data_IF_786084223511
#
_entry.id   IF_786084223511
#
_cell.length_a   1.000
_cell.length_b   1.000
_cell.length_c   1.000
_cell.angle_alpha   90.00
_cell.angle_beta   90.00
_cell.angle_gamma   90.00
#
_symmetry.space_group_name_H-M   'P 1'
#
loop_
_entity.id
_entity.type
_entity.pdbx_description
1 polymer ?
#
# COMPACT_ATOMS: atom_id res chain seq x y z
N UNK A 1 6.84 22.14 8.57
CA UNK A 1 6.09 22.30 7.01
C UNK A 1 4.95 23.47 6.55
N UNK A 2 3.96 24.14 7.94
CA UNK A 2 3.25 24.67 7.89
C UNK A 2 3.67 26.39 7.72
N UNK A 3 4.45 26.29 8.42
CA UNK A 3 4.91 28.31 8.41
C UNK A 3 6.18 28.21 7.96
N UNK A 4 6.87 27.54 7.24
CA UNK A 4 8.03 27.54 7.01
C UNK A 4 8.39 27.31 5.20
N UNK A 5 9.28 27.77 4.52
CA UNK A 5 9.52 27.78 3.23
C UNK A 5 10.09 26.25 2.88
N UNK A 6 11.48 26.28 3.72
CA UNK A 6 12.39 25.22 3.97
C UNK A 6 12.26 24.47 5.34
N UNK A 7 12.06 23.25 5.14
CA UNK A 7 11.72 22.48 6.02
C UNK A 7 12.88 21.83 6.54
N UNK A 8 13.51 22.08 8.20
CA UNK A 8 14.25 21.57 8.48
C UNK A 8 13.95 21.15 10.08
N UNK A 9 14.80 19.88 10.68
CA UNK A 9 14.03 19.89 12.00
C UNK A 9 15.05 20.92 13.23
N UNK A 10 14.52 21.73 13.20
CA UNK A 10 15.56 22.30 13.97
C UNK A 10 14.91 23.11 15.16
N UNK A 11 15.52 23.13 16.42
CA UNK A 11 14.68 23.73 17.69
C UNK A 11 15.18 25.34 17.46
N UNK A 12 16.07 26.02 16.35
CA UNK A 12 15.58 27.46 16.39
C UNK A 12 14.92 28.06 15.54
N UNK A 13 13.78 26.70 14.78
CA UNK A 13 12.31 26.43 14.37
C UNK A 13 11.33 27.54 14.93
N UNK A 14 11.37 27.01 16.66
CA UNK A 14 10.43 27.55 17.17
C UNK A 14 10.48 29.29 17.87
N UNK A 15 10.57 30.08 17.21
CA UNK A 15 10.58 31.50 17.86
C UNK A 15 9.33 31.90 17.62
N UNK A 16 9.17 33.08 18.94
CA UNK A 16 7.93 33.63 19.18
C UNK A 16 6.93 33.72 18.33
N UNK A 17 7.05 34.10 17.19
CA UNK A 17 6.10 33.97 16.14
C UNK A 17 5.60 33.56 15.28
N UNK A 18 6.65 31.67 14.97
CA UNK A 18 5.83 30.80 15.17
C UNK A 18 5.43 30.14 16.13
N UNK A 19 5.59 30.39 17.32
CA UNK A 19 4.79 29.58 18.20
C UNK A 19 3.33 30.13 18.15
N UNK A 20 3.02 31.61 18.16
CA UNK A 20 1.69 32.20 18.16
C UNK A 20 0.98 31.77 16.65
N UNK A 21 1.76 31.81 15.89
CA UNK A 21 1.11 30.78 14.57
C UNK A 21 0.63 29.68 14.52
N UNK A 22 1.09 28.94 15.52
CA UNK A 22 0.77 27.26 15.93
C UNK A 22 -0.56 27.37 17.15
N UNK A 23 -0.27 28.32 18.01
CA UNK A 23 -1.58 28.35 19.03
C UNK A 23 -3.09 29.46 18.32
N UNK A 24 -2.76 29.77 17.23
CA UNK A 24 -3.77 30.32 16.92
C UNK A 24 -4.59 29.75 15.71
N UNK A 25 -4.05 28.65 15.22
CA UNK A 25 -3.84 27.81 14.26
C UNK A 25 -4.12 25.71 14.54
N UNK A 26 -4.54 26.14 16.11
CA UNK A 26 -4.01 24.71 17.12
C UNK A 26 -4.88 23.78 16.58
N UNK A 27 -6.20 24.36 16.94
CA UNK A 27 -7.38 23.37 16.46
C UNK A 27 -7.57 22.93 15.24
N UNK A 28 -6.88 23.41 14.09
CA UNK A 28 -7.17 22.88 12.70
C UNK A 28 -5.87 21.97 12.63
N UNK A 29 -4.70 22.62 13.00
CA UNK A 29 -3.52 21.87 12.91
C UNK A 29 -4.18 19.90 13.51
N UNK A 30 -4.38 20.30 14.83
CA UNK A 30 -4.95 19.37 15.31
C UNK A 30 -5.63 18.48 14.72
N UNK A 31 -7.06 19.17 14.46
CA UNK A 31 -7.57 18.29 13.60
C UNK A 31 -7.07 17.34 12.45
N UNK A 32 -6.43 18.43 11.81
CA UNK A 32 -5.77 17.92 10.62
C UNK A 32 -5.34 16.56 10.62
N UNK A 33 -4.34 16.54 11.54
CA UNK A 33 -3.23 15.67 12.53
C UNK A 33 -4.60 14.40 12.34
N UNK A 34 -5.44 14.24 12.89
CA UNK A 34 -6.04 12.95 13.89
C UNK A 34 -7.22 12.69 12.66
N UNK A 35 -7.22 13.39 12.17
CA UNK A 35 -8.10 12.96 10.11
C UNK A 35 -7.14 12.17 9.73
N UNK A 36 -5.86 12.84 9.25
CA UNK A 36 -5.08 11.78 8.61
C UNK A 36 -4.69 10.58 9.04
N UNK A 37 -4.60 10.71 10.30
CA UNK A 37 -4.72 9.35 11.00
C UNK A 37 -5.73 8.33 11.31
N UNK A 38 -6.61 9.21 11.04
CA UNK A 38 -8.02 8.23 10.45
C UNK A 38 -7.99 7.83 9.19
N UNK A 39 -7.99 8.51 8.76
CA UNK A 39 -7.65 7.75 6.56
C UNK A 39 -6.48 6.66 6.81
N UNK A 40 -5.83 6.79 7.38
CA UNK A 40 -4.09 5.58 7.66
C UNK A 40 -5.11 4.45 7.86
N UNK A 41 -6.02 4.50 9.39
CA UNK A 41 -6.66 3.79 9.74
C UNK A 41 -7.16 2.68 9.20
N UNK A 42 -8.47 3.34 8.59
CA UNK A 42 -9.65 3.41 7.84
C UNK A 42 -8.90 2.04 6.25
N UNK A 43 -7.65 2.57 5.70
CA UNK A 43 -7.11 2.11 5.14
C UNK A 43 -6.27 0.89 5.45
N UNK A 44 -6.67 0.37 6.86
CA UNK A 44 -5.51 -0.54 6.87
C UNK A 44 -4.34 -0.63 7.81
N UNK A 45 -3.74 0.55 7.83
CA UNK A 45 -2.38 1.03 8.38
C UNK A 45 -2.86 0.82 9.71
N UNK A 46 -1.27 0.45 10.28
CA UNK A 46 -0.86 0.28 11.97
C UNK A 46 0.25 0.24 12.19
N UNK A 47 0.91 0.24 13.35
CA UNK A 47 1.93 1.11 13.77
C UNK A 47 3.34 -0.53 13.38
N UNK A 48 3.12 -1.64 12.60
CA UNK A 48 3.60 -2.19 12.39
C UNK A 48 3.91 -2.35 10.90
N UNK A 49 2.16 -1.95 9.89
CA UNK A 49 2.69 -1.91 8.78
C UNK A 49 3.12 -0.42 8.25
N UNK A 50 2.77 0.34 8.84
CA UNK A 50 3.22 2.07 8.49
C UNK A 50 4.14 2.65 9.42
N UNK A 51 5.59 2.00 9.24
CA UNK A 51 6.98 2.29 9.53
C UNK A 51 7.77 3.98 9.57
N UNK A 52 7.26 4.60 8.21
CA UNK A 52 7.23 5.88 7.71
C UNK A 52 6.44 6.78 7.98
N UNK A 53 6.65 7.61 9.21
CA UNK A 53 5.55 7.80 10.14
C UNK A 53 5.50 9.38 9.07
N UNK A 54 6.50 10.09 8.73
CA UNK A 54 6.62 11.31 7.99
C UNK A 54 6.22 11.21 6.22
N UNK A 55 5.56 9.60 5.80
CA UNK A 55 4.73 9.56 4.74
C UNK A 55 3.58 10.22 5.11
N UNK A 56 2.77 10.55 6.29
CA UNK A 56 1.49 11.40 6.97
C UNK A 56 1.80 12.91 6.59
N UNK A 57 2.79 13.38 6.56
CA UNK A 57 2.73 14.95 6.96
C UNK A 57 2.77 15.44 5.46
N UNK A 58 2.92 14.85 4.16
CA UNK A 58 1.87 15.62 2.91
C UNK A 58 0.64 15.82 3.35
N UNK A 59 -0.16 14.54 3.65
CA UNK A 59 -1.26 14.73 3.39
C UNK A 59 -2.26 15.73 4.91
N UNK A 60 -1.33 15.59 5.83
CA UNK A 60 -1.79 16.44 7.09
C UNK A 60 -1.79 18.65 6.20
N UNK A 61 -0.87 18.23 5.93
CA UNK A 61 -0.94 19.31 5.14
C UNK A 61 -1.36 20.16 3.95
N UNK A 62 -1.36 19.08 3.39
CA UNK A 62 -2.35 18.71 2.39
C UNK A 62 -4.28 19.15 2.94
N UNK A 63 -4.67 18.48 3.96
CA UNK A 63 -5.75 18.48 4.26
C UNK A 63 -5.79 20.25 5.03
N UNK A 64 -4.73 20.46 5.93
CA UNK A 64 -4.97 21.74 6.64
C UNK A 64 -5.32 23.10 5.28
N UNK A 65 -4.09 23.25 4.82
CA UNK A 65 -4.13 23.95 3.21
C UNK A 65 -5.35 24.30 2.61
N UNK A 66 -6.41 23.11 2.42
CA UNK A 66 -7.20 22.97 1.53
C UNK A 66 -8.96 23.30 2.59
N UNK A 67 -8.44 23.00 4.17
CA UNK A 67 -9.26 23.12 5.50
C UNK A 67 -10.39 22.45 5.10
N UNK A 68 -9.80 21.28 4.61
CA UNK A 68 -10.98 20.08 4.61
C UNK A 68 -11.17 18.83 5.79
N UNK A 69 -10.15 19.58 6.87
CA UNK A 69 -10.51 18.73 8.01
C UNK A 69 -11.85 18.10 8.82
N UNK A 70 -12.78 18.46 8.32
CA UNK A 70 -14.17 18.78 8.76
C UNK A 70 -15.04 17.53 7.93
N UNK A 71 -14.48 17.65 6.57
CA UNK A 71 -15.64 16.67 5.33
C UNK A 71 -14.61 15.57 4.84
N UNK A 72 -13.37 15.69 4.64
CA UNK A 72 -12.89 14.93 4.13
C UNK A 72 -12.91 13.08 4.10
N UNK A 73 -13.51 13.10 5.09
CA UNK A 73 -13.52 11.70 6.14
C UNK A 73 -15.27 11.18 5.43
N UNK A 74 -16.06 11.91 5.07
CA UNK A 74 -17.65 11.75 5.40
C UNK A 74 -18.00 12.15 3.99
N UNK A 75 -17.44 12.99 3.14
CA UNK A 75 -17.84 13.83 1.77
C UNK A 75 -17.49 12.58 0.87
N UNK A 76 -17.80 12.26 -0.05
CA UNK A 76 -17.17 11.18 -1.47
C UNK A 76 -16.95 12.59 -2.55
N UNK A 77 -17.21 13.87 -2.04
CA UNK A 77 -16.26 14.50 -3.15
C UNK A 77 -14.95 14.78 -2.77
N UNK A 78 -14.34 13.60 -2.01
CA UNK A 78 -13.08 13.58 -1.36
C UNK A 78 -12.31 12.21 -2.17
N UNK A 79 -13.48 11.58 -2.82
CA UNK A 79 -12.92 9.97 -3.21
C UNK A 79 -11.44 10.35 -3.88
N UNK A 80 -11.34 10.49 -4.63
CA UNK A 80 -10.37 10.53 -5.54
C UNK A 80 -9.16 11.36 -4.99
N UNK A 81 -8.93 12.50 -3.93
CA UNK A 81 -8.17 12.78 -2.99
C UNK A 81 -7.70 11.38 -2.26
N UNK A 82 -8.89 10.54 -1.80
CA UNK A 82 -8.35 9.42 -0.89
C UNK A 82 -7.74 8.43 -1.30
N UNK A 83 -7.86 8.03 -2.36
CA UNK A 83 -7.26 7.39 -3.47
C UNK A 83 -5.57 7.57 -3.61
N UNK A 84 -6.04 8.68 -3.94
CA UNK A 84 -4.77 9.39 -4.02
C UNK A 84 -2.90 9.87 -3.25
N UNK A 85 -3.86 10.18 -2.06
CA UNK A 85 -3.12 10.02 -0.55
C UNK A 85 -2.76 8.57 -0.24
N UNK A 86 -4.13 7.34 -0.96
CA UNK A 86 -3.35 6.28 -0.21
C UNK A 86 -2.26 5.46 -0.94
N UNK A 87 -2.09 5.57 -2.40
CA UNK A 87 -1.83 5.49 -3.61
C UNK A 87 -0.22 6.24 -3.26
N UNK A 88 0.15 7.49 -2.69
CA UNK A 88 1.40 8.16 -1.83
C UNK A 88 2.00 7.27 -1.24
N UNK A 89 0.84 6.72 0.07
CA UNK A 89 1.58 6.12 1.28
C UNK A 89 1.67 4.87 0.69
N UNK A 90 1.33 4.09 0.36
CA UNK A 90 1.88 2.99 -0.26
C UNK A 90 3.11 2.90 -0.77
N UNK A 91 3.36 3.54 -1.91
CA UNK A 91 4.01 3.97 -3.00
C UNK A 91 5.58 4.55 -2.24
N UNK A 92 5.38 5.63 -0.98
CA UNK A 92 6.56 6.18 0.08
C UNK A 92 6.91 5.30 0.47
N UNK A 93 6.28 3.93 1.16
CA UNK A 93 6.85 3.31 2.26
C UNK A 93 7.31 1.81 1.05
N UNK A 94 7.17 1.23 -0.01
CA UNK A 94 7.84 0.26 -0.78
C UNK A 94 8.95 1.50 -0.92
N UNK A 95 9.07 2.58 -1.90
CA UNK A 95 10.36 3.01 -2.55
C UNK A 95 11.20 3.68 -1.14
N UNK A 96 10.66 3.54 -0.06
CA UNK A 96 11.59 3.85 1.52
C UNK A 96 11.54 5.62 1.10
N UNK A 97 10.71 6.52 0.57
CA UNK A 97 11.58 7.74 0.41
C UNK A 97 11.72 8.56 1.13
N UNK A 98 11.59 8.31 3.04
CA UNK A 98 11.90 8.93 3.89
C UNK A 98 13.07 8.42 4.42
N UNK A 99 13.71 7.16 3.85
CA UNK A 99 14.88 6.77 4.35
C UNK A 99 15.80 8.18 4.06
N UNK A 100 16.58 8.11 5.25
CA UNK A 100 17.63 9.17 5.35
C UNK A 100 17.22 10.73 5.22
N UNK A 101 17.66 11.41 4.40
CA UNK A 101 16.84 13.25 4.50
C UNK A 101 15.64 13.66 3.90
N UNK A 102 15.07 13.07 5.11
CA UNK A 102 13.47 13.46 5.16
C UNK A 102 13.15 15.17 5.26
N UNK A 103 14.12 15.87 5.44
CA UNK A 103 13.73 17.04 5.21
C UNK A 103 13.69 17.90 3.93
N UNK A 104 14.93 17.03 3.06
CA UNK A 104 14.51 18.02 1.68
C UNK A 104 13.74 17.33 0.69
N UNK A 105 12.88 16.45 1.31
CA UNK A 105 11.81 15.19 0.78
C UNK A 105 10.25 16.31 0.94
N UNK A 106 10.51 16.47 2.18
CA UNK A 106 9.37 16.99 2.67
C UNK A 106 9.29 18.46 2.58
N UNK A 107 10.59 19.31 1.65
CA UNK A 107 10.71 20.38 1.07
C UNK A 107 10.23 20.78 0.28
N UNK A 108 10.67 19.12 -0.79
CA UNK A 108 10.03 19.62 -2.47
C UNK A 108 8.58 19.07 -2.50
N UNK A 109 8.15 18.01 -1.62
CA UNK A 109 6.80 18.23 -1.75
C UNK A 109 5.62 19.33 -1.35
N UNK A 110 6.77 20.11 0.14
CA UNK A 110 5.54 21.55 0.49
C UNK A 110 5.46 22.23 -1.18
N UNK A 111 7.02 22.13 -1.80
CA UNK A 111 6.69 23.61 -2.72
C UNK A 111 5.61 22.99 -4.05
N UNK A 112 5.46 21.33 -3.88
CA UNK A 112 4.18 21.00 -4.87
C UNK A 112 2.71 21.24 -4.25
N UNK A 113 2.67 21.21 -3.12
CA UNK A 113 1.39 21.18 -2.25
C UNK A 113 0.84 22.76 -2.35
N UNK A 114 1.67 23.86 -2.06
CA UNK A 114 2.05 25.33 -2.21
C UNK A 114 1.28 26.03 -3.54
N UNK A 115 0.77 24.91 -4.74
CA UNK A 115 0.30 25.65 -5.85
C UNK A 115 -1.06 25.41 -5.61
N UNK A 116 -2.17 26.84 -5.55
CA UNK A 116 -3.10 27.16 -5.49
C UNK A 116 -4.04 26.51 -6.48
N UNK A 117 -3.23 25.82 -7.87
CA UNK A 117 -4.18 25.74 -8.95
C UNK A 117 -4.40 23.91 -8.70
N UNK A 118 -4.10 23.53 -7.55
CA UNK A 118 -4.32 22.23 -7.36
C UNK A 118 -6.01 21.66 -6.80
N UNK A 119 -6.50 20.87 -7.56
CA UNK A 119 -7.63 20.87 -6.93
C UNK A 119 -8.17 19.60 -6.55
N UNK A 120 -7.08 18.11 -6.48
CA UNK A 120 -6.74 16.85 -5.97
C UNK A 120 -5.85 16.71 -5.62
N UNK A 121 -5.31 15.77 -4.85
CA UNK A 121 -3.83 15.36 -4.06
C UNK A 121 -3.33 15.13 -5.14
N UNK A 122 -2.34 16.06 -5.35
CA UNK A 122 -1.33 15.99 -6.92
C UNK A 122 -0.43 14.63 -6.25
N UNK A 123 -0.77 13.83 -6.14
CA UNK A 123 0.11 12.54 -6.79
C UNK A 123 1.00 12.70 -7.90
N UNK A 124 0.81 13.05 -9.16
CA UNK A 124 1.40 13.08 -10.21
C UNK A 124 2.28 13.73 -10.13
N UNK A 125 1.92 15.36 -9.95
CA UNK A 125 3.18 16.37 -9.56
C UNK A 125 4.41 16.51 -8.35
N UNK A 126 3.83 15.17 -7.95
CA UNK A 126 4.96 15.05 -6.42
C UNK A 126 5.66 14.03 -6.74
N UNK A 127 5.31 12.82 -7.98
CA UNK A 127 6.09 11.65 -8.74
C UNK A 127 6.94 12.80 -9.76
N UNK A 128 6.40 13.37 -10.16
CA UNK A 128 7.40 13.90 -11.49
C UNK A 128 8.56 15.25 -10.87
N UNK A 129 8.06 15.46 -9.57
CA UNK A 129 9.35 16.15 -8.53
C UNK A 129 10.45 15.33 -8.09
N UNK A 130 10.15 14.37 -8.61
CA UNK A 130 11.51 13.33 -7.57
C UNK A 130 11.83 12.70 -8.77
N UNK A 131 10.99 12.75 -10.41
CA UNK A 131 11.93 11.90 -11.44
C UNK A 131 13.64 12.00 -11.49
N UNK A 132 14.40 13.02 -11.65
CA UNK A 132 15.58 13.00 -11.29
C UNK A 132 16.54 12.69 -10.37
N UNK A 133 15.74 12.04 -9.25
CA UNK A 133 16.28 11.56 -7.75
C UNK A 133 16.03 9.72 -8.28
N UNK A 134 17.33 9.41 -8.57
CA UNK A 134 17.02 8.03 -8.82
C UNK A 134 16.68 6.96 -6.98
N UNK A 135 17.26 7.75 -6.06
CA UNK A 135 17.40 7.35 -4.52
C UNK A 135 15.75 7.49 -4.11
N UNK A 136 15.06 8.74 -4.67
CA UNK A 136 13.36 8.98 -3.95
C UNK A 136 12.62 9.28 -5.47
N UNK A 137 12.93 8.68 -6.11
CA UNK A 137 11.77 8.49 -7.70
C UNK A 137 10.86 7.25 -7.21
N UNK A 138 9.24 7.23 -7.61
CA UNK A 138 8.29 6.92 -7.35
C UNK A 138 7.91 6.17 -8.30
N UNK A 139 8.55 5.86 -9.52
CA UNK A 139 8.87 5.04 -10.66
C UNK A 139 8.68 3.97 -9.68
N UNK A 140 8.10 2.68 -10.58
CA UNK A 140 8.50 1.35 -10.04
C UNK A 140 9.40 0.46 -11.39
N UNK A 141 10.63 0.42 -11.65
CA UNK A 141 10.58 -0.93 -12.53
C UNK A 141 10.61 -2.15 -12.50
N UNK A 142 10.73 -2.44 -13.88
CA UNK A 142 10.24 -4.21 -14.05
C UNK A 142 10.94 -4.82 -12.83
N UNK A 143 11.97 -4.69 -12.80
CA UNK A 143 13.13 -5.59 -11.25
C UNK A 143 12.14 -5.36 -10.04
N UNK A 144 11.94 -4.04 -10.45
CA UNK A 144 11.52 -3.67 -8.68
C UNK A 144 10.28 -4.38 -8.17
N UNK A 145 9.21 -4.35 -9.40
CA UNK A 145 7.86 -5.03 -9.48
C UNK A 145 8.11 -6.17 -9.38
N UNK A 146 9.03 -6.81 -9.80
CA UNK A 146 9.81 -8.22 -9.91
C UNK A 146 10.12 -8.89 -8.11
N UNK A 147 10.49 -7.84 -7.65
CA UNK A 147 10.90 -7.95 -5.99
C UNK A 147 9.43 -7.62 -5.20
N UNK A 148 8.86 -6.72 -5.14
CA UNK A 148 8.01 -6.37 -4.49
C UNK A 148 7.12 -7.35 -4.30
N UNK A 149 6.77 -8.08 -6.03
CA UNK A 149 5.99 -9.16 -5.90
C UNK A 149 6.26 -10.36 -4.71
N UNK A 150 7.86 -10.69 -4.71
CA UNK A 150 7.80 -11.56 -3.50
C UNK A 150 8.29 -11.25 -2.02
N UNK A 151 7.40 -10.07 -1.91
CA UNK A 151 6.96 -9.56 -0.80
C UNK A 151 6.84 -10.80 -0.04
N UNK A 152 7.53 -10.99 1.52
CA UNK A 152 6.88 -12.34 1.97
C UNK A 152 5.74 -11.45 3.54
N UNK A 153 4.82 -12.14 3.42
CA UNK A 153 3.41 -11.88 4.32
C UNK A 153 3.75 -11.40 5.63
N UNK A 154 4.68 -11.91 6.15
CA UNK A 154 5.60 -11.20 7.08
C UNK A 154 6.26 -9.84 7.29
N UNK A 155 6.65 -9.23 5.97
CA UNK A 155 7.10 -8.47 5.36
C UNK A 155 6.90 -7.06 6.19
N UNK A 156 6.51 -5.73 6.88
CA UNK A 156 6.20 -4.63 6.67
C UNK A 156 5.60 -3.79 5.55
N UNK A 157 5.94 -4.02 4.32
CA UNK A 157 5.48 -3.66 3.32
C UNK A 157 4.92 -4.68 2.72
N UNK A 158 4.49 -5.68 3.10
CA UNK A 158 3.27 -6.77 2.42
C UNK A 158 1.86 -6.26 2.10
N UNK A 159 1.42 -5.92 3.36
CA UNK A 159 0.44 -4.66 3.81
C UNK A 159 0.03 -3.58 2.38
N UNK A 160 1.20 -2.59 2.25
CA UNK A 160 1.05 -1.62 1.16
C UNK A 160 1.21 -2.31 -0.18
N UNK A 161 1.72 -3.20 -0.78
CA UNK A 161 1.95 -4.12 -1.91
C UNK A 161 0.32 -4.73 -2.06
N UNK A 162 -0.14 -5.34 -0.91
CA UNK A 162 -1.25 -5.65 -1.32
C UNK A 162 -2.33 -4.45 -1.49
N UNK A 163 -2.73 -3.78 -0.77
CA UNK A 163 -3.63 -2.09 -0.68
C UNK A 163 -3.39 -1.69 -1.56
N UNK A 164 -2.36 -1.63 -2.33
CA UNK A 164 -2.34 -1.01 -4.23
C UNK A 164 -2.86 -2.18 -5.05
N UNK A 165 -2.68 -3.16 -5.16
CA UNK A 165 -3.22 -4.33 -5.91
C UNK A 165 -4.65 -4.18 -5.22
N UNK A 166 -4.80 -4.41 -4.50
CA UNK A 166 -6.55 -4.03 -4.11
C UNK A 166 -7.52 -3.26 -4.13
N UNK A 167 -6.52 -2.16 -5.04
CA UNK A 167 -7.65 -0.49 -5.28
C UNK A 167 -8.90 -0.76 -4.62
N UNK A 168 -9.72 -1.33 -5.40
CA UNK A 168 -11.21 -1.32 -5.35
C UNK A 168 -11.88 -2.02 -4.18
N UNK A 169 -11.27 -2.65 -3.18
CA UNK A 169 -12.08 -3.00 -1.87
C UNK A 169 -12.02 -1.42 -1.57
N UNK A 170 -13.17 -2.20 -0.20
CA UNK A 170 -13.77 -1.00 0.54
C UNK A 170 -13.20 -0.61 1.82
N UNK A 171 -12.01 0.01 2.12
CA UNK A 171 -11.07 0.29 3.63
C UNK A 171 -12.04 1.04 4.16
N UNK A 172 -12.62 2.03 3.82
CA UNK A 172 -13.44 3.11 4.52
C UNK A 172 -14.15 1.50 5.81
N UNK A 173 -14.55 0.87 5.33
CA UNK A 173 -15.67 0.31 6.03
C UNK A 173 -15.70 -1.19 6.72
N UNK A 174 -14.65 -1.96 5.94
CA UNK A 174 -14.22 -3.27 6.12
C UNK A 174 -12.57 -3.40 6.51
N UNK A 175 -12.57 -4.19 7.82
CA UNK A 175 -11.05 -4.30 7.83
C UNK A 175 -10.74 -5.64 6.98
N UNK A 176 -9.40 -5.80 6.34
CA UNK A 176 -8.99 -6.90 5.79
C UNK A 176 -7.27 -7.22 6.61
N UNK A 177 -7.61 -8.48 5.88
CA UNK A 177 -6.44 -9.70 6.78
C UNK A 177 -5.73 -9.93 5.59
N UNK A 178 -4.66 -10.19 5.67
CA UNK A 178 -3.38 -10.79 4.79
C UNK A 178 -4.08 -12.68 5.14
N UNK A 179 -4.24 -13.22 3.72
CA UNK A 179 -4.34 -14.24 3.44
C UNK A 179 -4.37 -15.41 2.07
N UNK A 180 -3.40 -16.44 2.76
CA UNK A 180 -3.09 -17.43 1.35
C UNK A 180 -4.27 -17.62 0.47
N UNK A 181 -3.67 -17.78 -0.71
CA UNK A 181 -5.05 -18.27 -1.86
C UNK A 181 -4.88 -19.79 -1.84
N UNK A 182 -3.85 -20.23 -1.96
CA UNK A 182 -3.31 -21.45 -1.82
C UNK A 182 -3.08 -21.80 -0.12
N UNK A 183 -2.94 -22.33 1.08
CA UNK A 183 -3.24 -22.17 1.73
C UNK A 183 -2.04 -23.10 2.51
N UNK A 184 -1.23 -22.06 3.50
CA UNK A 184 0.33 -22.47 4.03
C UNK A 184 0.60 -23.66 4.69
N UNK A 185 -0.93 -24.42 5.05
CA UNK A 185 -0.40 -25.30 5.72
C UNK A 185 -0.37 -26.64 4.87
N UNK A 186 -0.46 -26.59 3.50
CA UNK A 186 -0.16 -27.83 2.33
C UNK A 186 1.17 -27.73 2.13
N UNK A 187 1.88 -26.54 1.85
CA UNK A 187 3.39 -26.21 1.79
C UNK A 187 4.25 -26.79 3.29
N UNK A 188 3.56 -26.59 3.92
CA UNK A 188 4.75 -27.04 5.20
C UNK A 188 4.75 -28.46 5.54
N UNK A 189 4.06 -29.36 5.19
CA UNK A 189 3.45 -30.68 5.12
C UNK A 189 4.48 -31.48 3.88
N UNK A 190 4.99 -30.94 3.09
CA UNK A 190 5.55 -31.56 1.74
C UNK A 190 7.34 -32.16 2.09
N UNK A 191 7.11 -33.34 1.52
CA UNK A 191 8.49 -34.04 1.61
C UNK A 191 9.21 -34.43 -0.16
N UNK A 192 10.26 -34.32 -0.21
CA UNK A 192 10.97 -34.13 -1.59
C UNK A 192 10.48 -35.72 -1.84
N UNK A 193 9.94 -36.64 -1.48
CA UNK A 193 9.17 -37.94 -2.23
C UNK A 193 7.77 -37.51 -2.43
N UNK A 194 7.55 -36.29 -2.15
CA UNK A 194 5.96 -36.75 -2.93
C UNK A 194 6.12 -35.36 -4.46
N UNK A 195 7.12 -35.70 -4.80
CA UNK A 195 7.56 -34.99 -6.07
C UNK A 195 8.36 -36.08 -7.03
N UNK A 196 8.15 -35.61 -8.25
CA UNK A 196 8.84 -36.74 -9.20
C UNK A 196 10.65 -36.51 -9.41
N UNK A 197 10.97 -35.00 -9.44
CA UNK A 197 11.77 -33.79 -8.92
C UNK A 197 12.34 -33.47 -8.07
N UNK A 198 13.59 -32.94 -7.70
CA UNK A 198 13.88 -31.93 -6.50
C UNK A 198 13.45 -30.87 -6.70
N UNK A 199 13.79 -30.48 -8.24
CA UNK A 199 13.57 -29.07 -8.74
C UNK A 199 11.87 -28.42 -8.42
N UNK A 200 10.69 -28.84 -8.57
CA UNK A 200 9.25 -29.35 -8.16
C UNK A 200 9.65 -28.81 -7.09
N UNK A 201 9.90 -29.73 -6.20
CA UNK A 201 9.69 -29.83 -4.79
C UNK A 201 10.13 -28.82 -4.29
N UNK A 202 11.60 -28.15 -4.90
CA UNK A 202 12.18 -26.43 -4.31
C UNK A 202 11.41 -25.57 -4.54
N UNK A 203 10.66 -25.74 -5.90
CA UNK A 203 9.74 -24.44 -6.14
C UNK A 203 8.85 -24.44 -5.53
N UNK A 204 7.40 -25.54 -5.19
CA UNK A 204 6.53 -25.45 -3.99
C UNK A 204 7.26 -24.94 -2.67
N UNK A 205 8.03 -25.20 -2.07
CA UNK A 205 8.35 -25.21 -0.47
C UNK A 205 9.38 -23.75 -0.68
N UNK A 206 9.76 -23.29 -2.04
CA UNK A 206 10.22 -22.08 -1.51
C UNK A 206 9.22 -21.05 -1.14
N UNK A 207 9.35 -20.26 -0.31
CA UNK A 207 8.82 -18.69 -0.13
C UNK A 207 8.27 -17.99 -0.15
N UNK A 208 9.58 -17.44 -1.57
CA UNK A 208 9.19 -16.63 -2.13
C UNK A 208 8.00 -17.01 -3.38
N UNK A 209 7.42 -18.26 -3.58
CA UNK A 209 6.23 -18.83 -4.41
C UNK A 209 5.19 -18.86 -3.53
N UNK A 210 4.95 -19.56 -2.08
CA UNK A 210 4.13 -19.68 -1.33
C UNK A 210 3.46 -18.34 -0.09
N UNK A 211 4.70 -18.24 0.46
CA UNK A 211 4.42 -17.04 1.45
C UNK A 211 4.51 -15.81 0.86
N UNK A 212 4.56 -15.83 0.06
CA UNK A 212 4.73 -13.94 -0.71
C UNK A 212 3.30 -13.39 -1.88
N UNK A 213 3.48 -12.06 -1.69
CA UNK A 213 2.37 -11.61 -2.29
C UNK A 213 1.42 -12.05 -3.55
N UNK A 214 2.64 -13.39 -4.03
CA UNK A 214 2.30 -13.83 -5.30
C UNK A 214 1.17 -15.06 -5.48
N UNK A 215 0.84 -15.55 -3.67
CA UNK A 215 -0.14 -16.14 -2.95
C UNK A 215 -0.81 -15.53 -2.13
N UNK A 216 -0.38 -13.93 -2.15
CA UNK A 216 -1.60 -13.58 -0.83
C UNK A 216 -2.77 -12.94 -1.70
N UNK A 217 -3.84 -12.57 -0.55
CA UNK A 217 -4.86 -11.70 -0.40
C UNK A 217 -5.37 -11.28 0.36
N UNK A 218 -6.29 -10.40 0.06
CA UNK A 218 -6.86 -9.62 1.36
C UNK A 218 -8.37 -9.74 1.08
N UNK A 219 -8.39 -10.28 2.67
CA UNK A 219 -10.02 -11.10 2.84
C UNK A 219 -10.68 -10.00 4.30
N UNK A 220 -11.60 -9.86 4.08
CA UNK A 220 -12.62 -9.25 5.13
C UNK A 220 -12.36 -10.42 6.56
N UNK A 221 -12.17 -10.09 7.76
CA UNK A 221 -11.64 -11.16 8.95
C UNK A 221 -13.13 -12.48 8.90
N UNK A 222 -14.23 -11.74 8.77
CA UNK A 222 -15.66 -13.01 8.61
C UNK A 222 -15.27 -14.33 7.35
N UNK A 223 -14.42 -13.24 5.99
CA UNK A 223 -14.04 -14.04 4.99
C UNK A 223 -13.40 -15.48 5.45
N UNK A 224 -12.41 -14.78 6.15
CA UNK A 224 -10.96 -15.20 6.21
C UNK A 224 -10.80 -16.56 7.33
N UNK A 225 -12.03 -16.36 7.88
CA UNK A 225 -12.01 -17.17 9.26
C UNK A 225 -13.46 -18.20 8.49
N UNK A 226 -13.61 -18.09 7.37
CA UNK A 226 -14.53 -19.27 6.23
C UNK A 226 -14.46 -20.26 6.24
N UNK A 227 -12.88 -19.42 5.30
CA UNK A 227 -11.93 -20.21 4.10
C UNK A 227 -10.95 -20.87 4.87
N UNK A 228 -10.41 -20.50 6.06
CA UNK A 228 -9.79 -21.00 6.81
C UNK A 228 -8.27 -22.14 5.93
N UNK A 229 -8.35 -23.51 6.11
CA UNK A 229 -7.59 -24.27 5.39
C UNK A 229 -8.12 -25.31 4.06
N UNK A 230 -8.79 -24.34 3.31
CA UNK A 230 -9.59 -24.73 2.42
C UNK A 230 -9.04 -24.64 1.42
N UNK A 231 -8.50 -26.04 0.26
CA UNK A 231 -8.12 -25.45 -1.16
C UNK A 231 -9.05 -24.92 -2.21
N UNK A 232 -7.93 -23.86 -2.66
CA UNK A 232 -8.66 -22.53 -3.59
C UNK A 232 -9.51 -23.16 -4.91
N UNK A 233 -9.52 -24.18 -4.77
CA UNK A 233 -10.65 -24.69 -6.28
C UNK A 233 -11.81 -25.13 -5.19
N UNK A 234 -11.92 -25.93 -4.48
CA UNK A 234 -12.53 -25.76 -3.62
C UNK A 234 -13.47 -24.41 -2.91
N UNK A 235 -12.90 -23.57 -2.31
CA UNK A 235 -13.14 -22.85 -2.20
C UNK A 235 -13.71 -21.21 -3.22
N UNK A 236 -13.42 -21.61 -4.53
CA UNK A 236 -13.80 -20.76 -5.49
C UNK A 236 -15.05 -21.32 -5.75
N UNK A 237 -15.05 -22.47 -5.83
CA UNK A 237 -16.44 -23.41 -6.31
C UNK A 237 -17.58 -22.96 -5.71
N UNK A 238 -17.06 -23.75 -4.30
CA UNK A 238 -18.55 -23.79 -3.31
C UNK A 238 -18.77 -22.26 -2.63
N UNK A 239 -18.18 -21.15 -3.10
CA UNK A 239 -18.58 -19.87 -2.67
C UNK A 239 -18.55 -18.75 -3.85
N UNK A 240 -19.13 -19.60 -5.01
CA UNK A 240 -18.98 -18.80 -6.07
C UNK A 240 -17.78 -17.52 -6.17
N UNK A 241 -16.76 -17.41 -5.95
CA UNK A 241 -15.92 -16.57 -5.73
C UNK A 241 -16.01 -15.83 -6.99
N UNK A 242 -15.85 -14.61 -7.36
CA UNK A 242 -15.46 -13.73 -8.32
C UNK A 242 -13.92 -13.90 -8.29
N UNK A 243 -13.24 -14.53 -9.39
CA UNK A 243 -12.02 -14.54 -9.77
C UNK A 243 -11.09 -13.51 -10.27
N UNK A 244 -11.73 -12.29 -10.60
CA UNK A 244 -11.40 -10.97 -11.39
C UNK A 244 -10.92 -10.43 -9.92
N UNK A 245 -12.26 -10.13 -8.70
CA UNK A 245 -12.15 -9.04 -7.43
C UNK A 245 -11.02 -9.42 -6.55
N UNK A 246 -10.92 -11.22 -7.20
CA UNK A 246 -9.53 -11.71 -5.93
C UNK A 246 -8.70 -11.36 -6.68
N UNK A 247 -8.07 -11.14 -7.76
CA UNK A 247 -6.83 -10.89 -8.75
C UNK A 247 -6.68 -12.75 -8.57
N UNK A 248 -7.21 -13.40 -9.28
CA UNK A 248 -6.78 -14.56 -9.86
C UNK A 248 -6.95 -15.27 -10.92
N UNK A 249 -6.08 -15.34 -11.60
CA UNK A 249 -6.39 -15.89 -12.97
C UNK A 249 -7.26 -16.79 -13.32
N UNK A 250 -7.63 -16.19 -14.84
CA UNK A 250 -9.00 -16.68 -15.64
C UNK A 250 -8.40 -17.92 -16.19
N UNK A 251 -9.01 -19.03 -16.64
CA UNK A 251 -8.97 -19.95 -17.62
C UNK A 251 -7.45 -21.19 -16.98
N UNK A 252 -7.59 -21.10 -15.97
CA UNK A 252 -6.41 -21.84 -15.31
C UNK A 252 -6.79 -22.90 -14.25
N UNK A 253 -6.52 -24.34 -14.05
CA UNK A 253 -6.47 -25.02 -13.10
C UNK A 253 -6.34 -24.46 -11.77
N UNK A 254 -6.93 -24.81 -10.59
CA UNK A 254 -6.98 -23.65 -9.29
C UNK A 254 -6.61 -25.09 -8.61
N UNK A 255 -6.39 -26.71 -8.59
CA UNK A 255 -5.62 -27.27 -8.11
C UNK A 255 -4.29 -26.91 -7.18
N UNK A 256 -4.01 -27.61 -6.11
CA UNK A 256 -2.67 -27.37 -5.63
C UNK A 256 -1.66 -27.90 -6.51
N UNK A 257 -1.98 -29.24 -7.55
CA UNK A 257 -0.91 -30.14 -8.29
C UNK A 257 -0.53 -28.87 -9.20
N UNK A 258 -1.39 -27.61 -9.60
CA UNK A 258 -0.99 -26.68 -11.42
C UNK A 258 -0.43 -25.58 -10.55
N UNK A 259 0.02 -25.33 -9.05
CA UNK A 259 0.62 -24.24 -8.40
C UNK A 259 1.74 -23.84 -9.52
N UNK A 260 3.06 -24.16 -9.90
CA UNK A 260 3.38 -23.68 -10.79
C UNK A 260 2.97 -22.49 -11.29
N UNK A 261 1.43 -23.50 -12.68
CA UNK A 261 1.04 -22.53 -13.28
C UNK A 261 0.66 -21.09 -12.61
N UNK A 262 -0.32 -21.62 -11.52
CA UNK A 262 -0.87 -20.39 -11.16
C UNK A 262 -0.19 -19.45 -10.62
N UNK A 263 1.10 -19.62 -10.45
CA UNK A 263 1.89 -18.05 -9.85
C UNK A 263 2.72 -17.83 -10.77
N UNK A 264 3.06 -18.47 -12.33
CA UNK A 264 3.45 -18.00 -12.80
C UNK A 264 2.05 -17.02 -13.90
N UNK A 265 1.26 -17.66 -13.88
CA UNK A 265 -0.24 -16.73 -14.48
C UNK A 265 -0.50 -15.68 -13.64
N UNK A 266 -0.73 -15.66 -12.14
CA UNK A 266 -0.56 -14.95 -11.03
C UNK A 266 0.36 -13.46 -11.14
N UNK A 267 1.31 -13.78 -10.95
CA UNK A 267 3.00 -13.07 -11.19
C UNK A 267 2.60 -11.55 -12.38
N UNK A 268 2.09 -12.65 -14.04
CA UNK A 268 1.92 -11.52 -15.19
C UNK A 268 0.67 -10.90 -14.64
N UNK A 269 -0.66 -11.48 -13.93
CA UNK A 269 -1.97 -10.33 -13.84
C UNK A 269 -1.13 -9.55 -13.07
N UNK A 270 -0.54 -9.89 -11.53
CA UNK A 270 -0.22 -8.85 -10.83
C UNK A 270 0.68 -7.91 -11.03
N UNK A 271 1.62 -7.97 -12.23
CA UNK A 271 2.81 -7.37 -12.62
C UNK A 271 2.28 -5.90 -13.71
N UNK A 272 0.53 -6.89 -14.26
CA UNK A 272 -0.51 -5.53 -15.16
C UNK A 272 -0.67 -4.54 -14.58
N UNK A 273 -1.49 -5.30 -13.01
CA UNK A 273 -1.93 -4.13 -11.91
C UNK A 273 -1.47 -3.25 -11.75
N UNK A 274 -0.29 -3.82 -11.10
CA UNK A 274 0.95 -2.59 -10.43
C UNK A 274 1.18 -1.66 -11.50
N UNK A 275 1.25 -2.34 -12.58
CA UNK A 275 1.72 -0.78 -13.45
C UNK A 275 0.56 0.03 -14.13
N UNK A 276 -0.35 -0.78 -14.00
CA UNK A 276 -1.85 0.20 -14.47
C UNK A 276 -1.90 1.31 -13.15
N UNK A 277 -2.06 0.51 -11.60
CA UNK A 277 -1.94 1.35 -10.56
C UNK A 277 -1.08 2.85 -10.33
N UNK A 278 0.18 2.11 -11.10
CA UNK A 278 1.10 3.47 -11.03
C UNK A 278 0.96 4.48 -12.14
N UNK A 279 0.47 4.17 -12.73
CA UNK A 279 0.23 4.99 -14.40
C UNK A 279 1.17 4.55 -15.07
N UNK A 280 1.87 3.93 -15.51
CA UNK A 280 2.63 3.10 -16.20
C UNK A 280 1.52 2.46 -17.46
#
# INVERSE_FOLDING_TARGET
>A
MLFQENIKFQVTNFNASVVCQFDENWERIRKSIEVAFELLKKWGFNDSSFRAKNAVIPIVYYIYSKAIENDILKDRLYQEDKKLMRKWVCISLLKGVFGGHSDSVLTTIKKVLSDKEIKVFPYEKIKLAFASDDAKSLTLSDEFIDDVLKTQKDSSNCYAVLALLYSHLHYDTVSYHKDHLHPASHFLKLKPSDFADINTYNFYTNPENWNSVLNLQLLSANSNESKNDEELKSWVESNNIDLESRLIPKNINLEFSDFPVFIRERKELLTRILKSAIGE
#
